data_IF_887758895202
#
_entry.id   IF_887758895202
#
_cell.length_a   1.000
_cell.length_b   1.000
_cell.length_c   1.000
_cell.angle_alpha   90.00
_cell.angle_beta   90.00
_cell.angle_gamma   90.00
#
_symmetry.space_group_name_H-M   'P 1'
#
loop_
_entity.id
_entity.type
_entity.pdbx_description
1 polymer ?
#
# COMPACT_ATOMS: atom_id res chain seq x y z
N UNK A 1 1.33 17.99 8.11
CA UNK A 1 0.96 16.90 7.34
C UNK A 1 0.11 16.02 7.58
N UNK A 2 -0.99 15.79 6.77
CA UNK A 2 -1.86 14.83 6.42
C UNK A 2 -1.90 13.55 5.71
N UNK A 3 -1.84 12.30 5.96
CA UNK A 3 -1.70 11.20 5.32
C UNK A 3 -3.23 10.13 5.47
N UNK A 4 -4.06 10.06 4.47
CA UNK A 4 -4.79 9.16 5.11
C UNK A 4 -4.09 7.53 4.34
N UNK A 5 -4.96 6.35 5.32
CA UNK A 5 -4.16 5.01 5.04
C UNK A 5 -5.17 3.99 5.03
N UNK A 6 -5.49 3.96 3.84
CA UNK A 6 -6.48 2.60 3.57
C UNK A 6 -5.70 1.31 3.56
N UNK A 7 -5.94 0.46 4.72
CA UNK A 7 -5.65 -0.75 5.12
C UNK A 7 -7.05 -1.84 4.16
N UNK A 8 -6.20 -2.50 3.14
CA UNK A 8 -7.06 -3.28 2.44
C UNK A 8 -7.14 -4.34 2.77
N UNK A 9 -8.25 -4.92 3.23
CA UNK A 9 -9.04 -6.33 3.29
C UNK A 9 -10.06 -6.91 2.72
N UNK A 10 -10.05 -8.00 3.24
CA UNK A 10 -11.64 -9.45 3.01
C UNK A 10 -12.38 -9.69 3.48
N UNK A 11 -13.12 -10.14 3.37
CA UNK A 11 -14.26 -10.58 4.27
C UNK A 11 -14.07 -12.07 4.99
N UNK A 12 -13.07 -12.51 4.22
CA UNK A 12 -12.10 -13.74 4.45
C UNK A 12 -11.33 -13.69 5.74
N UNK A 13 -10.53 -12.42 5.83
CA UNK A 13 -9.56 -11.98 6.66
C UNK A 13 -9.98 -11.28 7.33
N UNK A 14 -11.16 -10.61 7.60
CA UNK A 14 -11.71 -9.31 8.23
C UNK A 14 -11.10 -10.05 10.02
N UNK A 15 -11.78 -11.35 10.24
CA UNK A 15 -11.47 -11.27 11.84
C UNK A 15 -10.14 -11.96 11.89
N UNK A 16 -9.59 -12.10 11.31
CA UNK A 16 -8.22 -12.99 11.29
C UNK A 16 -7.12 -12.25 11.02
N UNK A 17 -7.50 -11.07 10.46
CA UNK A 17 -6.15 -10.03 10.22
C UNK A 17 -6.50 -8.75 10.58
N UNK A 18 -7.87 -7.79 9.93
CA UNK A 18 -8.18 -6.75 10.13
C UNK A 18 -8.71 -6.10 12.08
N UNK A 19 -9.32 -6.87 12.16
CA UNK A 19 -9.41 -6.99 13.55
C UNK A 19 -8.24 -6.97 14.68
N UNK A 20 -7.14 -7.43 13.87
CA UNK A 20 -5.78 -7.30 14.82
C UNK A 20 -5.21 -6.06 14.77
N UNK A 21 -5.05 -5.51 13.30
CA UNK A 21 -4.99 -4.04 13.13
C UNK A 21 -6.12 -3.19 13.68
N UNK A 22 -7.46 -3.59 13.93
CA UNK A 22 -8.17 -2.11 14.78
C UNK A 22 -7.98 -2.30 16.12
N UNK A 23 -7.45 -3.47 16.52
CA UNK A 23 -7.00 -3.38 18.20
C UNK A 23 -5.74 -2.71 18.33
N UNK A 24 -4.45 -2.50 17.33
CA UNK A 24 -3.48 -2.23 17.47
C UNK A 24 -3.26 -1.01 16.45
N UNK A 25 -2.83 -0.88 15.70
CA UNK A 25 -2.25 0.30 15.17
C UNK A 25 -3.19 1.28 13.98
N UNK A 26 -4.48 0.42 13.68
CA UNK A 26 -5.25 1.17 12.64
C UNK A 26 -6.74 1.79 13.22
N UNK A 27 -6.73 1.44 15.12
CA UNK A 27 -7.88 2.58 15.56
C UNK A 27 -7.83 3.66 16.00
N UNK A 28 -7.03 4.89 14.53
CA UNK A 28 -7.05 5.95 14.90
C UNK A 28 -7.96 6.48 13.69
N UNK A 29 -8.11 7.97 13.67
CA UNK A 29 -9.49 8.58 12.38
C UNK A 29 -8.84 8.39 10.73
N UNK A 30 -7.58 8.46 10.91
CA UNK A 30 -7.09 8.72 9.53
C UNK A 30 -6.74 7.19 8.64
N UNK A 31 -7.18 5.98 9.47
CA UNK A 31 -7.07 4.65 9.01
C UNK A 31 -8.41 4.08 8.76
N UNK A 32 -8.65 3.45 7.57
CA UNK A 32 -9.88 3.03 7.05
C UNK A 32 -9.76 1.73 6.19
N UNK A 33 -10.30 0.52 6.65
CA UNK A 33 -10.63 -0.65 6.18
C UNK A 33 -11.11 -0.84 4.98
N UNK A 34 -10.52 -0.95 4.02
CA UNK A 34 -11.34 -1.07 3.06
C UNK A 34 -11.25 -2.34 2.04
N UNK A 35 -12.80 -3.07 2.07
CA UNK A 35 -13.17 -4.04 2.57
C UNK A 35 -14.35 -4.60 1.15
N UNK A 36 -14.34 -6.29 1.04
CA UNK A 36 -15.58 -6.45 -0.26
C UNK A 36 -17.00 -6.64 0.81
N UNK A 37 -16.60 -6.78 2.34
CA UNK A 37 -17.76 -7.19 3.06
C UNK A 37 -18.74 -6.20 3.19
N UNK A 38 -19.89 -6.42 2.99
CA UNK A 38 -21.22 -5.23 2.95
C UNK A 38 -21.52 -5.30 4.41
N UNK A 39 -21.38 -6.77 5.68
CA UNK A 39 -21.96 -6.50 6.91
C UNK A 39 -20.48 -6.07 7.47
N UNK A 40 -19.68 -5.67 7.35
CA UNK A 40 -18.07 -5.71 8.33
C UNK A 40 -19.09 -4.75 9.26
N UNK A 41 -18.12 -5.43 10.45
CA UNK A 41 -18.02 -5.19 11.68
C UNK A 41 -16.72 -4.13 12.62
N UNK A 42 -16.30 -3.66 11.37
CA UNK A 42 -14.61 -2.47 11.44
C UNK A 42 -15.54 -1.46 12.20
N UNK A 43 -15.03 -0.58 12.72
CA UNK A 43 -15.39 0.67 13.44
C UNK A 43 -15.39 2.05 12.26
N UNK A 44 -14.04 1.63 11.44
CA UNK A 44 -14.06 2.69 10.31
C UNK A 44 -13.70 1.78 9.10
N UNK A 45 -14.79 1.11 8.16
CA UNK A 45 -14.98 0.77 6.96
C UNK A 45 -15.24 1.15 5.88
N UNK A 46 -14.74 0.96 4.69
CA UNK A 46 -15.79 1.35 3.62
C UNK A 46 -15.50 0.14 2.39
N UNK A 47 -16.97 -0.10 2.33
CA UNK A 47 -17.38 -1.23 1.14
C UNK A 47 -17.46 -0.87 0.19
N UNK A 48 -16.15 -1.12 -0.87
CA UNK A 48 -15.94 -0.99 -2.25
C UNK A 48 -16.57 -2.03 -3.49
N UNK A 49 -17.68 -2.69 -3.04
CA UNK A 49 -18.10 -3.99 -4.03
C UNK A 49 -17.58 -5.23 -3.42
N UNK A 50 -18.35 -6.32 -4.26
CA UNK A 50 -17.71 -7.38 -3.92
C UNK A 50 -16.25 -7.41 -5.01
N UNK A 51 -15.34 -8.24 -5.04
CA UNK A 51 -13.85 -8.37 -5.02
C UNK A 51 -14.19 -9.36 -6.70
N UNK A 52 -14.06 -9.19 -7.52
CA UNK A 52 -14.52 -10.20 -8.98
C UNK A 52 -13.77 -11.19 -8.60
N UNK A 53 -12.50 -11.30 -8.24
CA UNK A 53 -11.11 -12.69 -8.65
C UNK A 53 -10.97 -12.81 -7.07
N UNK A 54 -11.55 -12.92 -5.95
CA UNK A 54 -10.93 -13.45 -4.67
C UNK A 54 -10.39 -12.25 -4.32
N UNK A 55 -10.05 -12.50 -2.80
CA UNK A 55 -9.20 -11.79 -2.29
C UNK A 55 -7.58 -10.99 -2.66
N UNK A 56 -7.28 -11.34 -4.05
CA UNK A 56 -5.81 -11.24 -4.58
C UNK A 56 -6.20 -9.71 -5.02
N UNK A 57 -5.25 -9.02 -4.39
CA UNK A 57 -5.03 -7.67 -4.82
C UNK A 57 -4.64 -7.00 -6.58
N UNK A 58 -6.33 -7.17 -6.77
CA UNK A 58 -6.75 -6.55 -8.27
C UNK A 58 -7.04 -5.06 -8.67
N UNK A 59 -5.90 -4.61 -9.77
CA UNK A 59 -5.85 -3.36 -9.93
C UNK A 59 -7.18 -2.23 -10.18
N UNK A 60 -8.44 -3.06 -10.00
CA UNK A 60 -9.93 -1.80 -10.05
C UNK A 60 -9.81 -2.54 -8.79
N UNK A 61 -9.53 -2.51 -7.39
CA UNK A 61 -9.76 -2.47 -6.19
C UNK A 61 -8.34 -1.25 -5.85
N UNK A 62 -7.36 -1.08 -6.60
CA UNK A 62 -6.89 0.04 -6.50
C UNK A 62 -7.43 1.21 -7.06
N UNK A 63 -7.89 1.10 -8.58
CA UNK A 63 -8.43 1.71 -9.28
C UNK A 63 -9.53 2.81 -8.02
N UNK A 64 -10.46 2.23 -7.86
CA UNK A 64 -11.50 2.29 -6.82
C UNK A 64 -11.34 2.88 -5.68
N UNK A 65 -9.73 2.57 -4.71
CA UNK A 65 -9.22 3.40 -3.97
C UNK A 65 -8.59 4.86 -4.16
N UNK A 66 -8.20 5.39 -5.64
CA UNK A 66 -7.54 6.36 -5.73
C UNK A 66 -8.91 7.00 -6.01
N UNK A 67 -9.91 6.57 -6.87
CA UNK A 67 -11.15 7.67 -7.10
C UNK A 67 -11.58 8.02 -5.76
N UNK A 68 -12.14 6.91 -4.64
CA UNK A 68 -12.26 7.29 -2.96
C UNK A 68 -11.42 8.27 -2.61
N UNK A 69 -10.09 8.34 -3.10
CA UNK A 69 -9.76 9.36 -2.11
C UNK A 69 -9.71 10.75 -2.92
N UNK A 70 -9.72 10.92 -4.08
CA UNK A 70 -9.56 11.91 -4.81
C UNK A 70 -11.21 12.42 -4.08
N UNK A 71 -12.45 11.71 -4.63
CA UNK A 71 -13.44 12.43 -4.16
C UNK A 71 -13.77 12.86 -2.48
N UNK A 72 -13.21 11.89 -1.82
CA UNK A 72 -13.59 11.66 -0.17
C UNK A 72 -12.59 12.22 0.96
N UNK A 73 -11.67 12.39 0.08
CA UNK A 73 -9.76 12.38 1.27
C UNK A 73 -9.32 13.82 0.60
N UNK A 74 -9.89 14.57 -0.21
CA UNK A 74 -9.03 15.61 -0.83
C UNK A 74 -8.10 16.74 -0.17
N UNK A 75 -8.80 16.51 0.95
CA UNK A 75 -7.81 17.55 2.34
C UNK A 75 -6.80 16.82 2.80
N UNK A 76 -6.44 15.59 2.64
CA UNK A 76 -5.07 14.75 2.91
C UNK A 76 -3.95 15.32 2.08
N UNK A 77 -2.71 14.98 2.32
CA UNK A 77 -1.85 15.69 1.41
C UNK A 77 -0.92 14.44 0.66
N UNK A 78 -1.11 13.43 1.61
CA UNK A 78 -0.72 11.88 0.87
C UNK A 78 -1.80 10.49 1.37
N UNK A 79 -1.71 9.84 0.12
CA UNK A 79 -2.07 8.85 0.44
C UNK A 79 -1.56 7.33 0.57
N UNK A 80 -1.93 6.76 1.33
CA UNK A 80 -1.41 5.42 1.79
C UNK A 80 -2.04 4.15 1.76
N UNK A 81 -1.89 2.86 0.77
CA UNK A 81 -1.92 1.91 0.40
C UNK A 81 -1.26 0.51 0.98
N UNK A 82 -2.41 -0.33 2.38
CA UNK A 82 -1.23 -1.16 3.09
C UNK A 82 -1.91 -2.71 3.15
N UNK A 83 -1.55 -3.75 3.54
CA UNK A 83 -2.02 -5.03 3.75
C UNK A 83 -2.67 -5.01 4.98
N UNK A 84 -3.28 -5.67 5.05
CA UNK A 84 -4.11 -6.13 6.56
C UNK A 84 -3.13 -7.34 7.28
N UNK A 85 -1.75 -7.49 6.88
CA UNK A 85 -0.83 -8.36 7.55
C UNK A 85 0.60 -7.72 7.64
N UNK A 86 0.19 -6.41 7.77
CA UNK A 86 1.06 -5.70 8.19
C UNK A 86 1.35 -4.76 9.35
N UNK A 87 2.59 -3.94 10.16
CA UNK A 87 2.33 -3.05 11.16
C UNK A 87 2.88 -1.96 10.52
N UNK A 88 2.53 -1.06 10.88
CA UNK A 88 2.61 0.61 10.38
C UNK A 88 3.49 1.48 12.13
N UNK A 89 4.10 1.94 11.88
CA UNK A 89 4.55 3.27 12.86
C UNK A 89 4.01 4.47 12.13
N UNK A 90 2.77 4.36 12.79
CA UNK A 90 1.92 5.86 11.76
C UNK A 90 2.63 6.96 12.20
N UNK A 91 3.04 7.92 13.56
CA UNK A 91 3.94 8.60 13.99
C UNK A 91 4.74 8.89 13.06
N UNK A 92 5.89 7.95 12.72
CA UNK A 92 7.19 7.68 12.12
C UNK A 92 6.73 7.93 10.47
N UNK A 93 5.95 7.00 9.62
CA UNK A 93 5.37 7.65 8.56
C UNK A 93 5.45 9.11 8.38
N UNK A 94 4.25 9.85 9.43
CA UNK A 94 3.97 11.04 9.34
C UNK A 94 4.83 11.87 9.44
N UNK A 95 5.89 11.79 10.37
CA UNK A 95 7.17 12.17 10.41
C UNK A 95 8.19 12.36 8.99
N UNK A 96 7.94 10.95 8.18
CA UNK A 96 9.37 10.47 7.07
C UNK A 96 8.66 12.03 6.24
N UNK A 97 6.85 12.12 6.20
CA UNK A 97 6.34 12.40 4.80
C UNK A 97 6.98 13.98 4.79
N UNK A 98 7.11 14.60 6.25
CA UNK A 98 7.30 15.96 6.09
C UNK A 98 8.39 16.48 5.11
N UNK A 99 9.75 15.71 4.75
CA UNK A 99 10.39 15.83 3.90
C UNK A 99 10.00 15.52 2.59
N UNK A 100 8.73 15.25 1.97
CA UNK A 100 8.45 15.46 0.68
C UNK A 100 7.41 16.44 0.62
N UNK A 101 7.51 17.39 -0.89
CA UNK A 101 6.22 18.38 -1.14
C UNK A 101 5.47 17.41 -1.54
N UNK A 102 4.35 17.55 -0.72
CA UNK A 102 2.73 16.99 -1.31
C UNK A 102 2.37 17.60 -2.63
N UNK A 103 3.07 18.62 -3.18
CA UNK A 103 2.41 18.88 -4.34
C UNK A 103 3.19 18.50 -6.07
N UNK A 104 4.41 17.91 -5.35
CA UNK A 104 4.83 16.81 -6.51
C UNK A 104 4.62 15.69 -6.61
N UNK A 105 4.76 14.67 -7.68
CA UNK A 105 4.01 13.72 -8.15
C UNK A 105 4.93 12.01 -7.35
N UNK A 106 4.62 11.98 -6.09
CA UNK A 106 5.38 10.90 -5.68
C UNK A 106 4.64 9.29 -5.44
N UNK A 107 5.53 8.70 -5.76
CA UNK A 107 5.44 7.23 -5.34
C UNK A 107 6.71 6.40 -4.20
N UNK A 108 5.65 6.61 -3.45
CA UNK A 108 7.15 6.06 -2.06
C UNK A 108 6.74 4.45 -1.87
N UNK A 109 7.61 3.45 -1.32
CA UNK A 109 7.25 2.22 -0.66
C UNK A 109 9.16 1.34 -0.82
N UNK A 110 9.01 0.27 -0.59
CA UNK A 110 9.87 -0.60 -1.17
C UNK A 110 9.68 -0.97 -2.34
N UNK A 111 11.04 -1.25 -3.12
CA UNK A 111 11.16 -1.21 -4.59
C UNK A 111 11.98 -2.38 -4.49
N UNK A 112 11.60 -3.35 -4.65
CA UNK A 112 12.12 -4.97 -4.92
C UNK A 112 12.79 -4.97 -6.02
N UNK A 113 13.80 -5.35 -5.96
CA UNK A 113 15.00 -5.71 -6.84
C UNK A 113 14.58 -7.45 -7.04
N UNK A 114 13.88 -7.86 -7.67
CA UNK A 114 13.35 -9.25 -7.78
C UNK A 114 13.35 -9.51 -9.57
N UNK A 115 14.32 -10.24 -9.87
CA UNK A 115 15.01 -10.43 -11.47
C UNK A 115 13.40 -11.40 -12.20
N UNK A 116 12.58 -11.64 -11.60
CA UNK A 116 11.84 -12.72 -12.59
C UNK A 116 11.62 -12.21 -14.13
N UNK A 117 11.99 -13.69 -14.91
CA UNK A 117 11.77 -13.72 -16.00
C UNK A 117 9.99 -13.63 -16.54
N UNK A 118 9.58 -12.43 -16.42
CA UNK A 118 7.96 -13.15 -16.63
C UNK A 118 8.53 -12.52 -17.91
N UNK A 119 8.05 -13.54 -19.09
CA UNK A 119 7.96 -13.77 -20.39
C UNK A 119 6.71 -13.49 -20.62
N UNK A 120 5.76 -13.36 -19.91
CA UNK A 120 4.00 -13.11 -20.44
C UNK A 120 4.26 -11.61 -20.98
N UNK A 121 5.01 -10.75 -20.99
CA UNK A 121 4.24 -9.43 -21.23
C UNK A 121 5.83 -8.63 -22.10
N UNK A 122 5.19 -8.42 -23.52
CA UNK A 122 6.18 -7.60 -24.45
C UNK A 122 6.61 -6.27 -23.83
N UNK A 123 6.39 -6.04 -22.88
CA UNK A 123 7.73 -5.09 -22.55
C UNK A 123 8.75 -5.18 -22.38
N UNK A 124 9.67 -4.71 -23.25
CA UNK A 124 11.38 -4.11 -22.52
C UNK A 124 11.30 -2.96 -21.82
N UNK A 125 10.66 -3.32 -20.80
CA UNK A 125 11.09 -2.34 -19.35
C UNK A 125 12.05 -2.91 -18.38
N UNK A 126 12.72 -2.11 -17.84
CA UNK A 126 13.42 -2.50 -16.66
C UNK A 126 12.98 -3.10 -15.42
N UNK A 127 12.48 -4.35 -15.60
CA UNK A 127 11.53 -5.07 -14.60
C UNK A 127 12.19 -5.43 -13.10
N UNK A 128 13.06 -4.67 -13.14
CA UNK A 128 13.84 -4.88 -11.84
C UNK A 128 13.51 -4.78 -10.42
N UNK A 129 12.80 -3.45 -10.48
CA UNK A 129 11.74 -2.72 -9.32
C UNK A 129 10.74 -2.74 -9.00
N UNK A 130 10.17 -3.26 -8.83
CA UNK A 130 8.60 -2.52 -8.22
C UNK A 130 7.86 -2.69 -7.03
N UNK A 131 7.31 -1.49 -6.75
CA UNK A 131 6.97 -1.36 -5.29
C UNK A 131 5.95 -2.56 -4.52
N UNK A 132 6.82 -3.09 -3.27
CA UNK A 132 5.83 -3.85 -2.79
C UNK A 132 4.69 -3.77 -1.96
N UNK A 133 3.57 -4.15 -2.65
CA UNK A 133 2.35 -3.76 -1.32
C UNK A 133 2.04 -3.77 -0.19
N UNK A 134 2.89 -5.20 0.41
CA UNK A 134 2.66 -5.45 1.64
C UNK A 134 3.04 -4.22 2.46
N UNK A 135 3.88 -3.63 2.86
CA UNK A 135 4.46 -2.82 3.59
C UNK A 135 3.50 -1.49 3.08
N UNK A 136 3.27 -1.45 2.33
CA UNK A 136 2.10 -0.32 1.59
C UNK A 136 3.32 0.83 0.86
N UNK A 137 2.88 1.58 -0.18
CA UNK A 137 2.64 2.13 -0.66
C UNK A 137 2.13 3.49 -0.63
N UNK A 138 2.85 4.48 -0.54
CA UNK A 138 2.63 5.93 -0.36
C UNK A 138 2.28 7.03 -1.79
N UNK A 139 1.29 7.65 -1.65
CA UNK A 139 1.18 8.48 -3.20
C UNK A 139 1.20 9.94 -2.96
N UNK A 140 1.35 10.74 -3.31
CA UNK A 140 0.73 12.36 -3.39
C UNK A 140 -0.69 12.16 -4.41
N UNK A 141 -1.29 13.51 -4.33
CA UNK A 141 -2.42 13.42 -4.72
C UNK A 141 -1.97 13.51 -6.29
N UNK A 142 -1.07 14.33 -6.59
CA UNK A 142 -0.68 14.36 -8.14
C UNK A 142 -0.48 13.19 -8.76
N UNK A 143 0.58 12.63 -7.56
CA UNK A 143 0.80 10.99 -8.13
C UNK A 143 -0.36 10.18 -9.03
N UNK A 144 -1.73 9.88 -8.16
CA UNK A 144 -2.99 9.38 -8.42
C UNK A 144 -3.60 10.16 -9.39
N UNK A 145 -3.32 11.46 -9.70
CA UNK A 145 -4.44 11.97 -10.67
C UNK A 145 -3.43 11.81 -11.92
N UNK A 146 -2.17 11.38 -12.03
CA UNK A 146 -1.46 11.01 -13.41
C UNK A 146 -1.47 9.68 -13.56
N UNK A 147 -1.74 8.64 -12.26
CA UNK A 147 -1.82 7.17 -12.57
C UNK A 147 -3.12 6.88 -13.33
N UNK A 148 -4.39 7.98 -12.59
CA UNK A 148 -5.23 7.66 -13.40
C UNK A 148 -5.92 8.02 -14.68
N UNK A 149 -5.14 9.35 -14.92
CA UNK A 149 -5.06 9.52 -16.36
C UNK A 149 -4.41 8.81 -17.60
N UNK A 150 -3.06 7.80 -16.87
CA UNK A 150 -2.40 6.71 -17.22
C UNK A 150 -3.91 5.37 -17.60
N UNK A 151 -4.27 5.37 -16.84
CA UNK A 151 -5.29 4.15 -17.04
C UNK A 151 -6.33 4.36 -17.96
N UNK A 152 -6.56 5.21 -18.37
CA UNK A 152 -7.35 6.00 -19.61
C UNK A 152 -6.94 5.59 -21.12
N UNK A 153 -5.55 6.06 -20.80
CA UNK A 153 -5.03 6.32 -22.19
C UNK A 153 -3.96 5.02 -22.68
N UNK A 154 -3.70 4.12 -21.48
CA UNK A 154 -2.77 3.14 -21.63
C UNK A 154 -3.38 1.79 -21.06
N UNK A 155 -3.32 0.66 -22.32
CA UNK A 155 -3.67 -0.54 -22.01
C UNK A 155 -2.55 -1.49 -21.43
N UNK A 156 -2.55 -0.94 -19.97
CA UNK A 156 -1.64 -2.08 -19.23
C UNK A 156 -2.39 -3.33 -18.91
N UNK A 157 -1.96 -5.11 -19.07
CA UNK A 157 -2.75 -5.51 -18.44
C UNK A 157 -2.95 -5.68 -16.99
N UNK A 158 -3.88 -6.72 -16.40
CA UNK A 158 -4.25 -6.54 -15.13
C UNK A 158 -3.29 -7.84 -14.86
N UNK A 159 -2.65 -8.14 -13.42
CA UNK A 159 -1.81 -8.51 -12.57
C UNK A 159 -1.80 -8.05 -11.44
N UNK A 160 -0.60 -8.30 -10.69
CA UNK A 160 -0.88 -7.98 -9.42
C UNK A 160 -0.94 -6.49 -9.21
N UNK A 161 -1.61 -5.80 -8.01
CA UNK A 161 -1.53 -4.39 -8.01
C UNK A 161 -0.34 -3.52 -8.29
N UNK A 162 0.70 -4.27 -7.34
CA UNK A 162 2.19 -3.85 -7.17
C UNK A 162 3.08 -3.85 -8.47
N UNK A 163 2.78 -4.95 -9.14
CA UNK A 163 3.48 -5.18 -10.71
C UNK A 163 2.49 -4.13 -11.80
N UNK A 164 1.72 -4.23 -11.57
CA UNK A 164 0.58 -3.19 -12.63
C UNK A 164 0.81 -1.76 -12.51
N UNK A 165 1.04 -1.26 -10.74
CA UNK A 165 1.64 0.05 -10.81
C UNK A 165 2.65 0.30 -11.23
N UNK A 166 3.86 -0.85 -10.56
CA UNK A 166 4.94 -0.72 -11.76
C UNK A 166 5.06 -0.51 -13.34
N UNK A 167 3.74 -1.33 -14.09
CA UNK A 167 3.47 -1.34 -15.26
C UNK A 167 3.57 0.57 -15.58
N UNK A 168 2.57 0.80 -14.90
CA UNK A 168 2.14 2.23 -15.16
C UNK A 168 2.89 3.29 -14.95
N UNK A 169 3.56 3.11 -13.82
CA UNK A 169 5.00 3.48 -13.97
C UNK A 169 5.71 3.95 -15.07
N UNK A 170 6.15 2.47 -15.69
CA UNK A 170 7.07 3.12 -16.77
C UNK A 170 6.21 3.28 -17.94
N UNK A 171 4.95 3.74 -18.12
CA UNK A 171 4.29 4.30 -19.04
C UNK A 171 4.05 5.73 -18.87
N UNK A 172 5.02 6.47 -17.76
CA UNK A 172 4.36 7.94 -17.14
C UNK A 172 5.79 8.68 -17.89
N UNK A 173 6.56 8.06 -18.80
CA UNK A 173 7.65 8.84 -18.90
C UNK A 173 8.96 9.47 -18.05
N UNK A 174 8.52 8.47 -17.06
CA UNK A 174 9.31 8.83 -15.90
C UNK A 174 8.73 10.13 -14.85
N UNK A 175 7.85 10.95 -15.29
CA UNK A 175 7.01 12.15 -14.54
C UNK A 175 6.71 11.36 -12.90
N UNK A 176 6.20 10.70 -12.78
CA UNK A 176 6.74 10.31 -11.10
C UNK A 176 7.21 9.75 -10.69
N UNK A 177 7.81 10.72 -9.66
CA UNK A 177 8.73 10.44 -9.04
C UNK A 177 8.81 8.95 -8.20
N UNK A 178 9.51 8.17 -8.10
CA UNK A 178 9.97 6.99 -7.32
C UNK A 178 11.06 7.24 -6.17
N UNK A 179 10.32 7.02 -4.50
CA UNK A 179 10.95 7.05 -3.83
C UNK A 179 11.15 5.54 -3.02
N UNK A 180 12.35 5.26 -3.10
CA UNK A 180 12.16 3.90 -2.30
C UNK A 180 12.79 4.31 -0.57
N UNK A 181 12.04 3.60 0.22
CA UNK A 181 12.13 4.10 1.85
C UNK A 181 12.47 3.09 2.51
N UNK A 182 13.53 3.35 2.92
CA UNK A 182 14.43 2.41 3.50
C UNK A 182 13.91 2.02 5.38
N UNK A 183 12.77 2.91 5.36
CA UNK A 183 12.22 2.04 6.38
C UNK A 183 10.83 1.07 6.14
N UNK A 184 10.80 0.87 5.26
CA UNK A 184 9.72 -0.06 4.75
C UNK A 184 10.26 -1.45 4.31
N UNK A 185 9.49 -2.48 4.63
CA UNK A 185 10.02 -3.92 4.71
C UNK A 185 9.08 -4.66 4.52
N UNK A 186 9.66 -5.33 3.20
CA UNK A 186 8.95 -6.87 2.74
C UNK A 186 9.85 -7.94 2.95
N UNK A 187 9.91 -8.51 4.29
CA UNK A 187 10.59 -9.49 4.48
C UNK A 187 9.25 -10.94 5.15
N UNK A 188 9.84 -11.98 5.49
CA UNK A 188 9.08 -12.91 5.55
C UNK A 188 9.41 -12.79 7.51
N UNK A 189 8.90 -12.49 8.62
CA UNK A 189 8.72 -12.51 10.03
C UNK A 189 10.04 -13.31 10.60
N UNK A 190 9.93 -13.97 9.88
CA UNK A 190 11.86 -15.26 10.50
C UNK A 190 13.01 -13.94 10.24
N UNK A 191 12.74 -13.52 9.19
CA UNK A 191 14.44 -13.04 9.10
C UNK A 191 13.57 -11.10 9.63
N UNK A 192 13.12 -10.74 10.14
CA UNK A 192 12.65 -9.34 10.70
C UNK A 192 13.05 -9.48 12.12
N UNK A 193 12.84 -10.75 13.07
CA UNK A 193 13.20 -10.73 14.37
C UNK A 193 14.53 -10.54 14.43
N UNK A 194 15.48 -10.69 13.27
CA UNK A 194 16.77 -11.15 13.39
C UNK A 194 17.41 -9.65 13.02
N UNK A 195 16.87 -8.91 11.97
CA UNK A 195 17.30 -8.16 11.10
C UNK A 195 16.84 -6.55 11.28
N UNK A 196 15.62 -6.64 11.70
CA UNK A 196 15.15 -5.12 12.77
C UNK A 196 14.51 -5.42 13.77
N UNK A 197 15.36 -4.96 14.64
CA UNK A 197 14.57 -4.66 16.29
C UNK A 197 13.88 -3.92 16.77
N UNK A 198 12.69 -4.04 17.28
CA UNK A 198 11.74 -3.02 17.50
C UNK A 198 12.41 -1.27 17.94
N UNK A 199 13.59 -1.32 18.02
CA UNK A 199 14.70 -0.25 18.20
C UNK A 199 15.37 0.30 17.00
N UNK A 200 14.92 -0.44 16.20
CA UNK A 200 15.61 0.14 14.76
C UNK A 200 14.33 1.55 14.11
N UNK A 201 14.93 2.96 14.50
CA UNK A 201 14.54 4.01 14.56
C UNK A 201 13.86 4.43 13.29
N UNK A 202 14.34 3.53 12.08
CA UNK A 202 14.20 3.79 10.82
C UNK A 202 13.05 2.80 10.37
N UNK A 203 12.88 1.76 11.27
CA UNK A 203 11.17 0.77 11.09
C UNK A 203 9.75 2.06 10.98
N UNK A 204 9.20 1.71 9.59
CA UNK A 204 8.55 2.50 9.57
C UNK A 204 7.08 1.25 9.17
N UNK A 205 7.05 0.51 8.69
CA UNK A 205 6.13 -0.45 8.06
C UNK A 205 7.27 -1.91 7.56
N UNK A 206 6.56 -3.10 7.99
CA UNK A 206 7.18 -4.17 7.84
C UNK A 206 5.66 -5.24 7.54
N UNK A 207 5.91 -6.21 6.41
CA UNK A 207 4.90 -6.70 6.17
C UNK A 207 5.49 -8.46 7.18
N UNK A 208 4.09 -8.74 7.52
CA UNK A 208 4.02 -10.09 8.45
C UNK A 208 3.91 -11.28 7.36
N UNK A 209 3.04 -11.01 6.74
CA UNK A 209 2.59 -12.65 6.46
C UNK A 209 2.12 -12.95 7.33
N UNK A 210 2.05 -14.40 7.36
CA UNK A 210 0.92 -15.56 8.39
C UNK A 210 1.08 -15.02 9.50
N UNK A 211 2.29 -14.57 9.86
CA UNK A 211 2.99 -14.30 11.16
C UNK A 211 1.88 -13.01 12.25
N UNK A 212 1.19 -12.81 12.30
CA UNK A 212 0.11 -11.90 12.86
C UNK A 212 0.24 -12.06 13.97
N UNK A 213 0.74 -12.72 14.79
CA UNK A 213 1.10 -12.90 15.66
C UNK A 213 2.43 -11.83 16.52
N UNK A 214 3.03 -11.79 15.83
CA UNK A 214 4.00 -10.68 15.83
C UNK A 214 3.29 -9.30 15.93
N UNK A 215 2.25 -9.00 15.38
CA UNK A 215 1.76 -7.45 15.44
C UNK A 215 1.55 -6.67 16.83
N UNK A 216 1.11 -7.86 17.89
CA UNK A 216 1.35 -7.42 19.46
C UNK A 216 3.06 -7.30 19.83
N UNK A 217 4.01 -7.66 19.46
CA UNK A 217 5.50 -7.73 19.70
C UNK A 217 5.65 -6.10 18.99
N UNK A 218 5.38 -5.61 18.01
CA UNK A 218 5.74 -4.31 17.54
C UNK A 218 4.77 -3.57 17.86
N UNK A 219 3.16 -3.41 19.25
CA UNK A 219 2.53 -2.55 19.25
C UNK A 219 2.89 -2.37 20.78
N UNK A 220 3.63 -1.13 21.43
CA UNK A 220 4.02 -0.99 22.42
C UNK A 220 3.98 0.40 22.69
#
# INVERSE_FOLDING_TARGET
>A
MKVIIFVHTCEKYEESRAKIIESTWGNIPNVVFITDNSVSTLKNHIYIGPYKNGPTYHPENVIKMFQLFLSNYGDYDFFMIIDDDSYLYVKKLELYLTFFDKNDTYMIGDFLNWVAPRTEFNFTCDYNRWPSGGPGIVFTKNCIEKFLQLINTTAVPYTNHDVWLHMLYMCSDKRIKRVDCPGFHQYNSTNLLQKYSKEDNNLISVHLERNLSLIHEYHI
#
